data_IF_357924007748
#
_entry.id   IF_357924007748
#
_cell.length_a   1.000
_cell.length_b   1.000
_cell.length_c   1.000
_cell.angle_alpha   90.00
_cell.angle_beta   90.00
_cell.angle_gamma   90.00
#
_symmetry.space_group_name_H-M   'P 1'
#
loop_
_entity.id
_entity.type
_entity.pdbx_description
1 polymer ?
#
# COMPACT_ATOMS: atom_id res chain seq x y z
N UNK A 1 -16.16 -4.60 -17.28
CA UNK A 1 -15.22 -4.32 -15.88
C UNK A 1 -13.85 -3.38 -15.49
N UNK A 2 -14.01 -2.31 -15.02
CA UNK A 2 -13.28 -1.34 -15.09
C UNK A 2 -11.85 -1.64 -14.27
N UNK A 3 -10.62 -1.09 -14.74
CA UNK A 3 -9.76 -1.60 -14.03
C UNK A 3 -9.36 -0.90 -12.82
N UNK A 4 -9.23 -1.11 -11.82
CA UNK A 4 -8.79 -0.06 -10.70
C UNK A 4 -7.40 -0.17 -10.02
N UNK A 5 -7.06 0.96 -10.29
CA UNK A 5 -5.39 1.36 -10.26
C UNK A 5 -5.32 2.06 -8.72
N UNK A 6 -5.07 1.29 -7.42
CA UNK A 6 -4.89 2.05 -5.69
C UNK A 6 -3.57 2.74 -5.83
N UNK A 7 -3.25 4.08 -5.62
CA UNK A 7 -2.20 4.21 -5.58
C UNK A 7 -2.38 5.10 -4.02
N UNK A 8 -1.41 5.13 -3.21
CA UNK A 8 -0.89 6.07 -2.15
C UNK A 8 0.50 6.16 -1.65
N UNK A 9 0.41 6.94 -1.16
CA UNK A 9 1.17 7.44 0.14
C UNK A 9 1.28 6.57 1.21
N UNK A 10 2.22 6.61 2.22
CA UNK A 10 2.25 5.85 3.14
C UNK A 10 2.25 6.84 4.56
N UNK A 11 3.13 7.48 4.77
CA UNK A 11 3.68 8.22 6.11
C UNK A 11 2.53 9.56 6.12
N UNK A 12 1.36 8.90 7.40
CA UNK A 12 0.46 10.03 7.68
C UNK A 12 -0.69 9.88 7.06
N UNK A 13 -1.08 8.76 5.70
CA UNK A 13 -1.83 8.41 4.57
C UNK A 13 -2.47 7.35 4.73
N UNK A 14 -1.29 6.45 4.68
CA UNK A 14 -1.66 4.46 4.41
C UNK A 14 -1.60 4.12 5.83
N UNK A 15 -0.22 4.50 6.74
CA UNK A 15 0.56 4.63 8.15
C UNK A 15 0.01 5.71 8.95
N UNK A 16 -0.36 5.35 10.04
CA UNK A 16 -0.80 6.52 11.24
C UNK A 16 -1.76 6.15 11.84
N UNK A 17 -3.12 5.38 11.61
CA UNK A 17 -3.71 4.42 12.34
C UNK A 17 -4.15 3.16 11.97
N UNK A 18 -3.47 2.43 13.15
CA UNK A 18 -3.32 0.48 13.34
C UNK A 18 -4.79 0.29 12.56
N UNK A 19 -6.00 0.46 13.42
CA UNK A 19 -7.12 0.40 13.50
C UNK A 19 -7.44 0.33 12.00
N UNK A 20 -7.61 1.35 11.22
CA UNK A 20 -7.88 2.10 10.00
C UNK A 20 -7.21 0.90 8.85
N UNK A 21 -5.55 1.29 9.37
CA UNK A 21 -5.08 -0.20 8.55
C UNK A 21 -5.07 -1.74 7.99
N UNK A 22 -5.61 -1.91 9.03
CA UNK A 22 -6.18 -3.24 9.25
C UNK A 22 -7.70 -3.41 8.49
N UNK A 23 -8.37 -2.45 9.08
CA UNK A 23 -9.53 -2.57 7.63
C UNK A 23 -9.34 -2.15 6.75
N UNK A 24 -8.51 -1.33 6.02
CA UNK A 24 -8.27 -1.06 4.64
C UNK A 24 -7.40 -2.08 3.76
N UNK A 25 -6.47 -2.80 4.51
CA UNK A 25 -5.71 -4.11 4.26
C UNK A 25 -6.66 -4.92 3.59
N UNK A 26 -7.89 -5.41 4.68
CA UNK A 26 -8.62 -6.52 4.50
C UNK A 26 -9.80 -6.13 3.07
N UNK A 27 -10.29 -4.60 3.55
CA UNK A 27 -11.15 -4.73 1.76
C UNK A 27 -10.23 -4.63 0.60
N UNK A 28 -8.92 -3.87 0.59
CA UNK A 28 -7.93 -4.04 -0.62
C UNK A 28 -7.84 -5.44 -0.82
N UNK A 29 -7.47 -6.16 0.12
CA UNK A 29 -6.95 -7.44 -0.40
C UNK A 29 -8.17 -8.60 -0.61
N UNK A 30 -9.57 -8.55 -0.47
CA UNK A 30 -10.91 -8.48 -0.89
C UNK A 30 -10.64 -8.29 -1.95
N UNK A 31 -10.94 -7.05 -2.57
CA UNK A 31 -10.97 -6.66 -3.67
C UNK A 31 -9.67 -7.25 -4.60
N UNK A 32 -9.04 -7.31 -4.51
CA UNK A 32 -7.84 -7.56 -5.15
C UNK A 32 -7.99 -8.72 -5.70
N UNK A 33 -8.50 -9.92 -5.03
CA UNK A 33 -8.76 -11.27 -4.86
C UNK A 33 -10.04 -11.36 -6.63
N UNK A 34 -10.79 -10.29 -5.82
CA UNK A 34 -12.17 -10.68 -6.80
C UNK A 34 -12.24 -9.69 -8.21
N UNK A 35 -11.75 -8.57 -8.03
CA UNK A 35 -11.41 -7.50 -9.23
C UNK A 35 -10.30 -7.22 -9.69
N UNK A 36 -8.88 -7.90 -9.59
CA UNK A 36 -7.63 -7.75 -10.24
C UNK A 36 -7.34 -6.80 -9.77
N UNK A 37 -7.09 -5.65 -8.89
CA UNK A 37 -7.08 -4.44 -8.14
C UNK A 37 -5.57 -4.70 -7.94
N UNK A 38 -4.79 -3.17 -8.70
CA UNK A 38 -2.87 -3.50 -8.38
C UNK A 38 -3.04 -2.22 -7.36
N UNK A 39 -1.94 -2.31 -6.48
CA UNK A 39 -1.61 -1.46 -5.28
C UNK A 39 -0.61 -0.94 -5.85
N UNK A 40 -0.62 0.36 -5.36
CA UNK A 40 1.18 1.21 -5.67
C UNK A 40 1.22 1.75 -4.58
N UNK A 41 2.39 1.95 -3.86
CA UNK A 41 2.72 3.11 -3.17
C UNK A 41 3.71 3.91 -3.15
N UNK A 42 3.43 5.24 -3.11
CA UNK A 42 4.35 6.68 -3.73
C UNK A 42 4.52 6.78 -2.29
N UNK A 43 6.01 6.97 -2.19
CA UNK A 43 6.75 7.39 -0.98
C UNK A 43 7.53 8.28 -1.21
N UNK A 44 8.13 9.04 -0.56
CA UNK A 44 9.30 9.73 -0.17
C UNK A 44 10.69 8.54 0.79
N UNK A 45 10.38 7.73 1.05
CA UNK A 45 11.39 6.49 1.62
C UNK A 45 12.27 6.12 0.49
N UNK A 46 13.54 6.11 1.26
CA UNK A 46 14.33 5.26 0.16
C UNK A 46 13.37 4.05 0.30
N UNK A 47 13.97 2.74 -1.01
CA UNK A 47 13.50 1.80 -1.02
C UNK A 47 13.89 0.80 0.02
N UNK A 48 15.31 0.60 1.22
CA UNK A 48 15.41 0.27 2.30
C UNK A 48 14.16 0.85 3.48
N UNK A 49 14.25 1.67 3.34
CA UNK A 49 13.08 2.22 4.68
C UNK A 49 11.83 1.88 4.41
N UNK A 50 11.34 1.63 3.31
CA UNK A 50 10.16 1.37 2.54
C UNK A 50 10.00 -0.01 3.38
N UNK A 51 11.28 -0.95 2.61
CA UNK A 51 10.90 -2.48 3.14
C UNK A 51 10.82 -2.85 4.11
N UNK A 52 11.49 -2.20 5.45
CA UNK A 52 11.61 -1.93 6.94
C UNK A 52 10.24 -1.60 7.36
N UNK A 53 9.37 -0.56 6.89
CA UNK A 53 8.40 -0.58 7.20
C UNK A 53 7.14 -1.31 7.00
N UNK A 54 7.17 -1.93 5.53
CA UNK A 54 6.65 -2.29 5.35
C UNK A 54 6.25 -3.96 5.88
N UNK A 55 7.91 -4.49 6.58
CA UNK A 55 7.58 -5.74 7.34
C UNK A 55 7.18 -4.80 8.89
N UNK A 56 7.38 -4.26 9.52
CA UNK A 56 6.96 -3.74 10.39
C UNK A 56 5.34 -3.39 10.77
N UNK A 57 4.92 -3.00 9.88
CA UNK A 57 3.54 -2.73 9.93
C UNK A 57 2.89 -3.68 8.56
N UNK A 58 3.00 -4.96 7.99
CA UNK A 58 2.82 -5.86 7.66
C UNK A 58 2.12 -5.31 6.38
N UNK A 59 2.15 -4.54 5.66
CA UNK A 59 1.37 -3.79 4.40
C UNK A 59 1.27 -4.97 3.39
N UNK A 60 0.22 -4.51 2.72
CA UNK A 60 0.23 -5.37 1.29
C UNK A 60 1.79 -5.43 0.78
N UNK A 61 2.03 -6.57 -0.49
CA UNK A 61 2.62 -6.56 -0.98
C UNK A 61 2.33 -5.68 -2.32
N UNK A 62 2.77 -4.21 -2.37
CA UNK A 62 2.24 -3.61 -4.31
C UNK A 62 2.97 -4.37 -5.27
N UNK A 63 1.81 -3.81 -6.35
CA UNK A 63 2.21 -4.44 -7.94
C UNK A 63 3.13 -3.23 -8.23
N UNK A 64 3.33 -1.74 -7.76
CA UNK A 64 4.49 -1.37 -7.72
C UNK A 64 4.69 -0.48 -6.75
N UNK A 65 6.39 0.31 -6.96
CA UNK A 65 6.57 0.97 -5.94
C UNK A 65 7.27 1.85 -6.42
N UNK A 66 6.77 3.51 -6.26
CA UNK A 66 7.20 4.76 -6.54
C UNK A 66 8.09 5.10 -5.51
N UNK A 67 9.64 5.35 -5.01
CA UNK A 67 10.21 5.36 -3.83
C UNK A 67 10.85 6.78 -3.78
N UNK A 68 11.84 7.39 -3.27
CA UNK A 68 12.77 7.98 -3.35
C UNK A 68 11.84 9.72 -4.30
N UNK A 69 10.64 9.82 -4.23
CA UNK A 69 10.60 10.85 -4.41
C UNK A 69 10.00 10.73 -5.93
N UNK A 70 10.49 9.64 -6.87
CA UNK A 70 10.10 9.47 -8.06
C UNK A 70 11.36 8.92 -8.89
#
# INVERSE_FOLDING_TARGET
>A
MTQFLFVTDLDNTLVGDDQALVELNRKLSQHRQEYGTKIVYATGRSPTLYRELQQEKQLLQPDALVAAVG
#
